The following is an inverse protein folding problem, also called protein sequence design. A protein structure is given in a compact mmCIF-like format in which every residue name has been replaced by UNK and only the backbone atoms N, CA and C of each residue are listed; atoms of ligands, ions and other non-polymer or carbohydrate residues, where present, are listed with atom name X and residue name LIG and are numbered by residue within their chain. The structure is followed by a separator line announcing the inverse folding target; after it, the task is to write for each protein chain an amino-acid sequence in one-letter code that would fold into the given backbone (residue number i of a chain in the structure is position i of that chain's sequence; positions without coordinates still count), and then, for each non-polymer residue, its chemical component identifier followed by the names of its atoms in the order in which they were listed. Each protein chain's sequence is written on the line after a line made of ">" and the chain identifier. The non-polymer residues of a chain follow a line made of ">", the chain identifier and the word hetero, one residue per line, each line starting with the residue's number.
data_IF_150364322360
#
_entry.id   IF_150364322360
#
_cell.length_a   1.000
_cell.length_b   1.000
_cell.length_c   1.000
_cell.angle_alpha   90.00
_cell.angle_beta   90.00
_cell.angle_gamma   90.00
#
_symmetry.space_group_name_H-M   'P 1'
#
loop_
_entity.id
_entity.type
_entity.pdbx_description
1 polymer ?
#
# COMPACT_ATOMS: atom_id res chain seq x y z
N UNK A 1 54.40 28.84 -44.54
CA UNK A 1 53.41 27.90 -43.21
C UNK A 1 52.80 28.52 -41.89
N UNK A 2 51.85 29.61 -42.64
CA UNK A 2 51.05 30.11 -41.46
C UNK A 2 49.91 30.33 -42.31
N UNK A 3 48.83 29.76 -41.94
CA UNK A 3 47.39 29.38 -42.37
C UNK A 3 46.86 27.95 -42.81
N UNK A 4 46.98 27.09 -41.60
CA UNK A 4 46.17 25.66 -41.53
C UNK A 4 46.41 25.37 -39.70
N UNK A 5 46.00 26.84 -39.16
CA UNK A 5 45.72 26.67 -37.66
C UNK A 5 44.50 27.09 -37.09
N UNK A 6 43.83 28.42 -37.66
CA UNK A 6 42.83 28.90 -37.70
C UNK A 6 41.41 28.03 -37.71
N UNK A 7 41.51 27.35 -38.91
CA UNK A 7 40.03 26.26 -39.53
C UNK A 7 39.72 25.35 -38.58
N UNK A 8 40.44 24.63 -37.45
CA UNK A 8 40.45 23.59 -36.38
C UNK A 8 40.20 24.04 -35.37
N UNK A 9 39.57 25.11 -34.66
CA UNK A 9 39.20 25.56 -33.36
C UNK A 9 37.87 26.24 -34.03
N UNK A 10 37.46 26.22 -34.54
CA UNK A 10 35.72 26.89 -34.65
C UNK A 10 34.60 25.60 -35.10
N UNK A 11 35.28 24.22 -35.08
CA UNK A 11 34.04 23.36 -35.17
C UNK A 11 34.44 22.49 -34.11
N UNK A 12 34.55 22.80 -32.61
CA UNK A 12 34.95 22.21 -32.19
C UNK A 12 34.42 22.49 -30.21
N UNK A 13 32.80 23.23 -30.83
CA UNK A 13 32.00 24.27 -29.72
C UNK A 13 31.11 23.91 -30.18
N UNK A 14 30.01 23.37 -30.43
CA UNK A 14 28.55 22.97 -30.41
C UNK A 14 28.09 21.25 -30.45
N UNK A 15 28.93 20.82 -29.08
CA UNK A 15 28.09 19.71 -28.93
C UNK A 15 28.63 19.68 -27.59
N UNK A 16 27.80 20.55 -26.85
CA UNK A 16 27.12 20.62 -25.78
C UNK A 16 25.75 19.73 -25.81
N UNK A 17 25.96 18.71 -25.73
CA UNK A 17 24.52 17.71 -25.13
C UNK A 17 24.12 18.12 -24.06
N UNK A 18 23.29 19.61 -24.45
CA UNK A 18 22.71 19.88 -23.20
C UNK A 18 21.87 18.55 -22.23
N UNK A 19 22.55 17.87 -21.54
CA UNK A 19 21.83 17.02 -20.55
C UNK A 19 20.38 17.61 -20.18
N UNK A 20 19.36 17.13 -20.97
CA UNK A 20 18.26 18.13 -20.06
C UNK A 20 17.95 17.75 -18.73
N UNK A 21 17.93 18.55 -18.28
CA UNK A 21 18.17 17.93 -16.64
C UNK A 21 15.96 17.91 -16.32
N UNK A 22 15.95 16.92 -16.22
CA UNK A 22 14.49 16.33 -15.75
C UNK A 22 14.29 16.38 -14.35
N UNK A 23 13.64 17.04 -14.26
CA UNK A 23 13.26 17.07 -12.44
C UNK A 23 13.03 15.31 -12.11
N UNK A 24 13.24 15.33 -10.92
CA UNK A 24 13.13 13.94 -10.33
C UNK A 24 11.86 14.15 -9.25
N UNK A 25 11.25 13.01 -9.16
CA UNK A 25 10.15 12.95 -8.50
C UNK A 25 10.09 13.86 -6.87
N UNK A 26 11.29 13.52 -6.49
CA UNK A 26 11.52 14.47 -4.85
C UNK A 26 11.45 16.03 -5.21
N UNK A 27 12.03 15.95 -6.37
CA UNK A 27 12.07 18.04 -6.82
C UNK A 27 10.37 18.12 -7.02
N UNK A 28 9.77 17.89 -7.44
CA UNK A 28 8.26 17.64 -8.03
C UNK A 28 7.55 17.46 -6.58
N UNK A 29 7.81 16.71 -5.74
CA UNK A 29 7.42 16.56 -4.52
C UNK A 29 7.47 17.72 -3.29
N UNK A 30 8.56 18.05 -3.44
CA UNK A 30 8.55 19.29 -2.07
C UNK A 30 8.50 21.06 -2.89
N UNK A 31 8.04 21.16 -4.30
CA UNK A 31 8.10 21.78 -5.33
C UNK A 31 6.64 22.34 -5.85
N UNK A 32 5.71 21.03 -5.88
CA UNK A 32 4.46 21.16 -6.44
C UNK A 32 3.70 22.45 -6.19
N UNK A 33 2.77 22.39 -4.54
CA UNK A 33 2.01 23.04 -3.80
C UNK A 33 2.39 24.58 -3.55
N UNK A 34 3.47 24.69 -3.76
CA UNK A 34 4.14 26.04 -3.82
C UNK A 34 3.78 27.21 -5.66
N UNK A 35 3.52 26.20 -6.36
CA UNK A 35 4.06 26.59 -7.95
C UNK A 35 2.52 26.76 -8.49
N UNK A 36 1.86 27.94 -8.76
CA UNK A 36 0.50 28.14 -10.05
C UNK A 36 1.57 28.12 -10.79
N UNK A 37 0.91 27.85 -12.04
CA UNK A 37 1.18 27.63 -13.55
C UNK A 37 0.13 28.46 -14.26
N UNK A 38 0.61 29.16 -14.50
CA UNK A 38 -0.03 29.88 -15.51
C UNK A 38 -0.10 29.88 -17.06
N UNK A 39 -0.83 30.71 -17.77
CA UNK A 39 -1.18 30.69 -19.08
C UNK A 39 -1.56 29.78 -20.21
N UNK A 40 -2.34 29.14 -19.29
CA UNK A 40 -2.72 27.56 -19.53
C UNK A 40 -3.96 27.73 -20.82
N UNK A 41 -3.56 27.61 -21.95
CA UNK A 41 -4.13 27.79 -23.13
C UNK A 41 -5.95 27.03 -23.14
N UNK A 42 -5.86 26.10 -22.62
CA UNK A 42 -7.34 25.59 -22.45
C UNK A 42 -7.38 24.10 -21.24
N UNK A 43 -8.46 24.11 -21.06
CA UNK A 43 -8.52 23.15 -19.83
C UNK A 43 -8.46 21.85 -20.44
N UNK A 44 -7.95 21.27 -22.01
CA UNK A 44 -7.96 20.05 -22.23
C UNK A 44 -6.87 19.21 -21.82
N UNK A 45 -6.99 18.10 -21.50
CA UNK A 45 -6.05 16.98 -20.86
C UNK A 45 -4.57 17.28 -21.52
N UNK A 46 -4.41 17.37 -22.96
CA UNK A 46 -2.90 17.83 -23.77
C UNK A 46 -2.86 18.91 -23.37
N UNK A 47 -3.28 20.27 -22.94
CA UNK A 47 -3.23 21.42 -22.83
C UNK A 47 -2.61 21.47 -21.38
N UNK A 48 -3.18 21.10 -20.63
CA UNK A 48 -2.85 20.50 -19.44
C UNK A 48 -1.72 20.27 -18.81
N UNK A 49 -1.41 18.79 -19.19
CA UNK A 49 -0.17 18.19 -19.18
C UNK A 49 1.50 18.98 -19.84
N UNK A 50 0.87 19.98 -20.90
CA UNK A 50 1.80 20.32 -21.75
C UNK A 50 2.41 21.94 -20.97
N UNK A 51 1.34 22.49 -20.31
CA UNK A 51 1.66 23.26 -19.27
C UNK A 51 2.28 22.74 -17.75
N UNK A 52 1.38 21.82 -17.31
CA UNK A 52 2.79 20.52 -15.99
C UNK A 52 4.17 21.09 -16.69
N UNK A 53 4.48 20.12 -18.23
CA UNK A 53 5.81 19.72 -18.57
C UNK A 53 6.50 21.00 -18.69
N UNK A 54 5.85 22.46 -19.12
CA UNK A 54 6.70 23.52 -19.24
C UNK A 54 7.69 23.86 -17.57
N UNK A 55 6.79 23.19 -16.65
CA UNK A 55 7.23 23.84 -15.19
C UNK A 55 7.89 22.76 -14.92
N UNK A 56 7.64 21.50 -14.54
CA UNK A 56 8.11 20.11 -14.17
C UNK A 56 8.44 19.53 -15.35
N UNK A 57 9.44 19.69 -15.62
CA UNK A 57 10.13 18.87 -16.91
C UNK A 57 10.49 17.73 -16.86
N UNK A 58 9.94 16.76 -16.89
CA UNK A 58 9.81 15.47 -17.03
C UNK A 58 10.29 14.67 -18.16
N UNK A 59 11.07 13.36 -18.43
CA UNK A 59 10.96 12.81 -19.53
C UNK A 59 9.68 12.22 -20.28
N UNK A 60 8.91 11.26 -19.32
CA UNK A 60 7.92 10.88 -19.92
C UNK A 60 6.67 10.96 -20.83
N UNK A 61 6.70 12.92 -20.23
CA UNK A 61 5.94 13.52 -20.40
C UNK A 61 6.13 14.49 -21.67
N UNK A 62 7.76 14.94 -21.48
CA UNK A 62 8.70 15.04 -22.76
C UNK A 62 8.08 14.68 -24.06
N UNK A 63 8.50 13.12 -23.73
CA UNK A 63 8.56 12.24 -24.95
C UNK A 63 7.40 12.50 -25.61
N UNK A 64 5.85 11.97 -24.62
CA UNK A 64 5.01 11.98 -24.88
C UNK A 64 4.45 13.52 -25.75
N UNK A 65 4.91 14.38 -25.26
CA UNK A 65 4.60 16.03 -25.70
C UNK A 65 5.23 15.67 -27.60
N UNK A 66 6.24 15.40 -27.77
CA UNK A 66 7.30 15.19 -29.23
C UNK A 66 6.62 14.53 -29.93
N UNK A 67 6.02 13.20 -29.29
CA UNK A 67 5.71 11.81 -30.22
C UNK A 67 4.74 11.19 -29.76
N UNK A 68 3.05 12.30 -30.00
CA UNK A 68 2.03 11.27 -29.44
C UNK A 68 1.38 10.46 -29.56
N UNK A 69 2.33 9.79 -30.76
CA UNK A 69 1.89 8.10 -31.49
C UNK A 69 3.19 7.30 -31.00
N UNK A 70 3.38 6.68 -29.77
CA UNK A 70 4.36 5.59 -29.90
C UNK A 70 3.81 4.17 -29.83
N UNK A 71 3.31 3.59 -30.60
CA UNK A 71 2.68 2.11 -30.52
C UNK A 71 3.70 1.27 -31.84
N UNK A 72 4.68 1.62 -32.09
CA UNK A 72 5.37 1.13 -33.06
C UNK A 72 6.23 -0.03 -32.75
N UNK A 73 6.38 -0.28 -31.61
CA UNK A 73 7.55 -1.26 -31.32
C UNK A 73 8.62 -1.08 -31.13
N UNK A 74 9.20 -0.17 -31.08
CA UNK A 74 10.50 0.64 -31.19
C UNK A 74 10.42 1.98 -30.08
N UNK A 75 9.33 2.16 -29.55
CA UNK A 75 9.30 3.30 -28.94
C UNK A 75 9.85 2.45 -27.12
N UNK A 76 10.19 3.28 -26.48
CA UNK A 76 10.56 3.16 -24.82
C UNK A 76 9.59 2.94 -24.45
N UNK A 77 8.53 3.76 -24.94
CA UNK A 77 7.04 3.50 -24.26
C UNK A 77 5.48 3.72 -25.00
N UNK A 78 4.93 2.93 -23.99
CA UNK A 78 3.61 2.62 -24.45
C UNK A 78 2.48 3.68 -23.85
N UNK A 79 1.98 4.35 -24.90
CA UNK A 79 1.28 5.87 -24.75
C UNK A 79 0.24 5.69 -25.22
N UNK A 80 -0.76 5.70 -24.30
CA UNK A 80 -2.47 6.37 -24.00
C UNK A 80 -2.77 7.70 -24.27
N UNK A 81 -3.76 8.08 -25.53
CA UNK A 81 -4.47 9.41 -24.99
C UNK A 81 -5.63 9.13 -25.43
N UNK A 82 -6.53 9.43 -24.49
CA UNK A 82 -7.74 9.17 -24.37
C UNK A 82 -8.65 11.38 -23.84
N UNK A 83 -8.69 11.62 -24.84
CA UNK A 83 -9.00 13.01 -24.88
C UNK A 83 -10.49 13.03 -24.53
N UNK A 84 -11.08 12.16 -24.97
CA UNK A 84 -12.94 12.49 -24.44
C UNK A 84 -13.44 11.96 -23.08
N UNK A 85 -12.11 10.86 -22.76
CA UNK A 85 -12.67 10.77 -21.42
C UNK A 85 -11.67 11.63 -20.13
N UNK A 86 -10.80 12.10 -20.86
CA UNK A 86 -9.56 13.40 -20.07
C UNK A 86 -8.63 12.50 -19.63
N UNK A 87 -7.96 11.61 -20.42
CA UNK A 87 -7.25 10.58 -19.81
C UNK A 87 -5.92 10.60 -20.68
N UNK A 88 -4.27 10.57 -20.03
CA UNK A 88 -3.23 10.38 -20.69
C UNK A 88 -2.72 9.48 -19.95
N UNK A 89 -1.26 8.74 -21.00
CA UNK A 89 -0.79 8.01 -20.46
C UNK A 89 0.01 7.67 -21.06
N UNK A 90 2.13 7.41 -19.93
CA UNK A 90 3.13 6.96 -21.03
C UNK A 90 3.60 6.43 -19.94
N UNK A 91 4.14 5.09 -20.39
CA UNK A 91 4.53 3.98 -19.53
C UNK A 91 6.35 3.49 -20.00
N UNK A 92 6.90 3.99 -19.74
CA UNK A 92 8.60 3.26 -19.61
C UNK A 92 8.35 1.67 -19.89
N UNK A 93 8.43 0.77 -20.90
CA UNK A 93 9.17 -0.56 -20.97
C UNK A 93 10.38 -1.10 -20.46
N UNK A 94 10.44 -1.25 -19.11
CA UNK A 94 11.40 -1.88 -18.14
C UNK A 94 11.35 -2.00 -17.24
N UNK A 95 12.51 -2.44 -16.41
CA UNK A 95 12.54 -2.92 -15.10
C UNK A 95 13.42 -1.20 -14.10
N UNK A 96 13.47 -0.11 -14.91
CA UNK A 96 14.13 1.18 -14.47
C UNK A 96 13.41 2.00 -15.43
N UNK A 97 12.31 2.24 -15.22
CA UNK A 97 11.40 3.45 -16.10
C UNK A 97 11.05 4.51 -15.35
N UNK A 98 10.85 5.76 -16.01
CA UNK A 98 9.97 6.51 -15.61
C UNK A 98 8.14 6.68 -16.34
N UNK A 99 7.35 6.53 -15.58
CA UNK A 99 6.14 6.76 -16.47
C UNK A 99 4.92 7.77 -15.51
N UNK A 100 4.31 8.21 -16.33
CA UNK A 100 2.81 8.96 -15.79
C UNK A 100 1.76 8.75 -15.96
N UNK A 101 0.82 8.91 -15.57
CA UNK A 101 -0.83 8.97 -16.18
C UNK A 101 -1.42 10.40 -15.22
N UNK A 102 -2.25 10.97 -16.22
CA UNK A 102 -2.60 12.20 -16.17
C UNK A 102 -4.85 11.74 -16.62
N UNK A 103 -5.24 12.93 -15.17
CA UNK A 103 -6.19 12.37 -15.49
C UNK A 103 -7.31 14.19 -15.78
N UNK A 104 -8.57 14.54 -16.09
CA UNK A 104 -8.90 15.72 -16.05
C UNK A 104 -10.43 15.90 -15.93
N UNK A 105 -11.34 16.30 -14.73
CA UNK A 105 -12.41 16.22 -14.06
C UNK A 105 -12.94 17.31 -14.43
N UNK A 106 -14.16 17.28 -14.71
CA UNK A 106 -15.10 18.92 -15.05
C UNK A 106 -15.77 18.62 -13.13
N UNK A 107 -15.54 20.17 -12.76
CA UNK A 107 -16.02 20.55 -11.23
C UNK A 107 -17.51 21.31 -11.75
N UNK A 108 -18.25 21.16 -10.55
CA UNK A 108 -19.85 21.25 -10.78
C UNK A 108 -19.59 23.44 -10.77
N UNK A 109 -18.75 23.71 -10.06
CA UNK A 109 -18.14 25.21 -10.52
C UNK A 109 -17.92 25.52 -11.89
N UNK A 110 -17.63 24.58 -12.61
CA UNK A 110 -17.03 25.05 -13.82
C UNK A 110 -15.68 25.03 -14.17
N UNK A 111 -14.76 25.24 -12.89
CA UNK A 111 -13.64 24.86 -12.84
C UNK A 111 -13.21 22.96 -13.45
N UNK A 112 -11.13 22.89 -13.42
CA UNK A 112 -11.27 21.13 -13.60
C UNK A 112 -10.27 21.26 -12.88
N UNK A 113 -10.50 19.95 -12.26
CA UNK A 113 -9.26 19.02 -11.50
C UNK A 113 -8.63 18.19 -12.08
N UNK A 114 -7.17 18.30 -12.72
CA UNK A 114 -6.22 18.45 -12.97
C UNK A 114 -5.54 17.20 -12.00
N UNK A 115 -5.66 15.86 -12.31
CA UNK A 115 -4.92 15.04 -11.49
C UNK A 115 -3.49 14.17 -12.14
N UNK A 116 -2.16 14.23 -11.89
CA UNK A 116 -0.61 13.55 -12.56
C UNK A 116 -0.12 12.61 -11.65
N UNK A 117 -0.29 11.73 -11.89
CA UNK A 117 0.85 10.43 -11.17
C UNK A 117 1.70 10.43 -12.19
N UNK A 118 3.12 10.59 -11.29
CA UNK A 118 4.48 10.63 -11.49
C UNK A 118 4.85 9.28 -11.07
N UNK A 119 5.50 8.18 -11.95
CA UNK A 119 6.15 6.86 -11.53
C UNK A 119 7.79 6.79 -11.62
N UNK A 120 7.87 5.99 -10.57
CA UNK A 120 9.98 5.96 -10.89
C UNK A 120 9.91 3.94 -10.35
N UNK A 121 10.27 3.31 -11.43
CA UNK A 121 10.38 2.32 -11.11
C UNK A 121 12.39 1.84 -10.61
N UNK A 122 12.40 1.04 -10.00
CA UNK A 122 14.17 0.61 -9.92
C UNK A 122 14.11 -0.44 -9.31
N UNK A 123 14.36 -1.79 -9.96
CA UNK A 123 14.08 -3.17 -10.21
C UNK A 123 12.78 -3.20 -9.34
N UNK A 124 12.35 -3.93 -8.08
CA UNK A 124 11.48 -4.45 -7.55
C UNK A 124 10.67 -3.16 -6.34
N UNK A 125 11.58 -1.51 -6.99
CA UNK A 125 11.13 -0.61 -6.25
C UNK A 125 9.99 0.66 -6.73
N UNK A 126 9.12 0.36 -6.44
CA UNK A 126 8.15 1.58 -7.30
C UNK A 126 8.10 3.15 -6.23
N UNK A 127 8.77 4.25 -6.53
CA UNK A 127 8.17 5.57 -5.81
C UNK A 127 7.25 6.55 -6.88
N UNK A 128 6.25 6.59 -6.18
CA UNK A 128 4.96 7.21 -6.89
C UNK A 128 4.64 8.79 -6.14
N UNK A 129 4.23 9.47 -7.01
CA UNK A 129 3.36 10.76 -5.99
C UNK A 129 2.18 10.55 -7.29
N UNK A 130 1.18 11.65 -6.52
CA UNK A 130 0.01 11.90 -7.20
C UNK A 130 -0.15 13.71 -6.67
N UNK A 131 -0.29 14.42 -7.70
CA UNK A 131 -1.00 15.81 -7.32
C UNK A 131 -1.83 15.85 -8.07
N UNK A 132 -2.74 16.83 -7.79
CA UNK A 132 -4.17 17.45 -7.88
C UNK A 132 -3.45 19.36 -8.04
N UNK A 133 -4.41 19.37 -8.92
CA UNK A 133 -4.67 21.24 -10.08
C UNK A 133 -5.57 21.80 -10.04
N UNK A 134 -5.91 22.63 -9.15
CA UNK A 134 -7.31 23.21 -9.42
C UNK A 134 -7.58 23.73 -10.81
N UNK A 135 -7.63 23.76 -12.11
CA UNK A 135 -7.90 24.66 -12.97
C UNK A 135 -8.90 25.97 -13.63
N UNK A 136 -8.78 26.94 -13.46
CA UNK A 136 -9.43 28.09 -13.50
C UNK A 136 -9.47 28.62 -14.96
N UNK A 137 -10.56 28.40 -15.75
CA UNK A 137 -10.32 29.09 -17.40
C UNK A 137 -10.94 29.90 -17.42
N UNK A 138 -11.18 30.96 -16.10
CA UNK A 138 -11.00 32.36 -16.51
C UNK A 138 -10.05 33.23 -16.18
N UNK A 139 -8.92 32.23 -15.85
CA UNK A 139 -7.61 32.86 -15.59
C UNK A 139 -6.71 32.04 -16.09
N UNK A 140 -6.99 31.04 -16.80
CA UNK A 140 -6.11 30.07 -16.82
C UNK A 140 -4.78 29.90 -16.60
N UNK A 141 -5.24 29.40 -15.81
CA UNK A 141 -4.45 29.04 -14.44
C UNK A 141 -4.87 27.38 -13.87
N UNK A 142 -3.30 27.25 -13.75
CA UNK A 142 -3.53 25.60 -12.68
C UNK A 142 -3.13 26.26 -10.97
N UNK A 143 -3.90 25.71 -10.36
CA UNK A 143 -3.51 25.76 -8.98
C UNK A 143 -3.12 24.87 -8.41
N UNK A 144 -2.08 24.40 -7.56
CA UNK A 144 -2.00 23.60 -6.46
C UNK A 144 -3.15 23.05 -5.49
N UNK A 145 -3.95 21.96 -5.27
CA UNK A 145 -4.79 21.30 -4.23
C UNK A 145 -4.46 20.73 -3.54
N UNK A 146 -4.77 20.36 -2.33
CA UNK A 146 -3.96 19.47 -1.76
C UNK A 146 -5.94 18.47 -1.41
N UNK A 147 -5.31 17.19 -1.52
CA UNK A 147 -6.97 16.40 -1.84
C UNK A 147 -6.52 14.86 -0.87
N UNK A 148 -7.44 14.40 0.10
CA UNK A 148 -7.35 13.03 0.64
C UNK A 148 -6.13 12.27 0.10
N UNK A 149 -6.12 11.91 -1.00
CA UNK A 149 -5.18 11.03 -1.76
C UNK A 149 -3.78 11.49 -1.71
N UNK A 150 -3.18 12.88 -1.53
CA UNK A 150 -2.36 13.37 -1.74
C UNK A 150 -1.56 13.32 0.22
N UNK A 151 -2.28 13.07 1.09
CA UNK A 151 -2.17 12.61 2.37
C UNK A 151 -2.46 11.57 3.54
N UNK A 152 -2.43 10.89 1.90
CA UNK A 152 -2.45 9.20 2.31
C UNK A 152 -1.29 9.19 2.98
N UNK A 153 -1.46 8.05 3.90
CA UNK A 153 -0.43 7.26 4.89
C UNK A 153 -0.70 5.76 4.40
N UNK A 154 -0.09 5.05 4.35
CA UNK A 154 -0.06 3.65 4.39
C UNK A 154 -0.10 2.90 5.52
N UNK A 155 -0.98 1.63 5.94
CA UNK A 155 -1.03 1.66 7.26
C UNK A 155 0.35 0.74 8.07
N UNK A 156 1.67 0.59 6.93
CA UNK A 156 2.90 -0.06 7.23
C UNK A 156 3.46 0.92 6.25
N UNK A 157 4.77 1.70 6.71
CA UNK A 157 5.53 2.46 6.50
C UNK A 157 7.11 1.79 6.27
N UNK A 158 7.46 0.76 5.26
CA UNK A 158 9.12 0.48 5.04
C UNK A 158 9.18 0.65 3.81
N UNK A 159 10.40 1.14 3.23
CA UNK A 159 10.87 1.28 2.07
C UNK A 159 10.57 0.38 0.62
N UNK A 160 9.87 -1.04 1.21
CA UNK A 160 9.92 -1.96 0.55
C UNK A 160 8.38 -2.44 0.27
N UNK A 161 7.19 -2.04 0.96
CA UNK A 161 5.79 -1.70 0.51
C UNK A 161 5.62 -0.73 -0.40
N UNK A 162 4.85 -1.07 -1.65
CA UNK A 162 4.95 0.62 -2.76
C UNK A 162 3.40 0.74 -2.64
N UNK A 163 3.61 1.94 -2.27
CA UNK A 163 2.49 2.56 -2.82
C UNK A 163 1.60 3.33 -3.91
N UNK A 164 0.67 2.37 -4.79
CA UNK A 164 0.73 2.78 -6.11
C UNK A 164 -1.18 3.91 -6.14
N UNK A 165 -0.79 4.75 -6.32
CA UNK A 165 -1.92 5.19 -7.36
C UNK A 165 -2.57 4.92 -8.97
N UNK A 166 -3.52 4.44 -9.07
CA UNK A 166 -4.15 4.14 -10.59
C UNK A 166 -5.31 5.46 -10.66
N UNK A 167 -5.00 6.21 -12.10
CA UNK A 167 -5.88 7.29 -12.30
C UNK A 167 -7.12 6.21 -13.16
N UNK A 168 -8.03 6.63 -13.50
CA UNK A 168 -9.50 5.69 -14.18
C UNK A 168 -8.99 6.43 -16.09
N UNK A 169 -9.34 5.43 -16.26
CA UNK A 169 -8.94 5.60 -17.72
C UNK A 169 -10.27 5.96 -18.28
N UNK A 170 -11.28 5.17 -17.79
CA UNK A 170 -12.65 5.21 -18.15
C UNK A 170 -13.14 4.93 -16.60
N UNK A 171 -14.24 6.25 -16.14
CA UNK A 171 -15.26 6.50 -15.08
C UNK A 171 -14.18 7.67 -14.10
N UNK A 172 -14.24 7.62 -13.11
CA UNK A 172 -13.73 8.52 -12.03
C UNK A 172 -13.50 8.14 -10.73
N UNK A 173 -13.54 7.22 -10.31
CA UNK A 173 -12.70 6.43 -9.12
C UNK A 173 -11.46 6.23 -9.10
N UNK A 174 -10.73 6.65 -8.11
CA UNK A 174 -9.40 6.64 -8.50
C UNK A 174 -9.23 5.95 -7.35
N UNK A 175 -7.67 4.84 -7.39
CA UNK A 175 -7.81 3.55 -6.83
C UNK A 175 -6.34 3.72 -5.92
N UNK A 176 -5.95 4.02 -4.54
CA UNK A 176 -4.87 3.66 -3.90
C UNK A 176 -4.43 2.21 -3.56
N UNK A 177 -3.12 2.06 -3.76
CA UNK A 177 -2.90 -0.01 -3.64
C UNK A 177 -1.80 0.07 -2.69
N UNK A 178 -1.77 0.31 -1.51
CA UNK A 178 -1.11 -0.38 -0.43
C UNK A 178 -0.82 -2.03 -0.44
N UNK A 179 0.31 -2.49 -1.45
CA UNK A 179 0.85 -3.67 -1.42
C UNK A 179 1.46 -4.21 0.08
N UNK A 180 1.24 -5.09 0.69
CA UNK A 180 1.85 -5.94 1.52
C UNK A 180 2.29 -7.13 1.45
N UNK A 181 3.42 -7.35 2.19
CA UNK A 181 4.06 -8.80 2.12
C UNK A 181 4.91 -9.30 0.48
N UNK A 182 5.93 -8.44 -0.35
CA UNK A 182 6.26 -8.50 -1.09
C UNK A 182 5.71 -8.67 -2.28
N UNK A 183 4.58 -8.10 -2.53
CA UNK A 183 3.62 -7.79 -3.49
C UNK A 183 2.74 -8.98 -3.92
N UNK A 184 2.50 -9.73 -3.10
CA UNK A 184 1.93 -10.95 -3.18
C UNK A 184 0.22 -10.46 -3.15
N UNK A 185 -0.23 -9.42 -2.39
CA UNK A 185 -1.48 -8.95 -2.01
C UNK A 185 -1.53 -7.54 -1.48
N UNK A 186 -2.81 -6.80 -1.98
CA UNK A 186 -2.79 -5.27 -1.94
C UNK A 186 -4.21 -4.78 -1.25
N UNK A 187 -3.85 -3.91 -0.46
CA UNK A 187 -5.21 -3.35 0.14
C UNK A 187 -5.76 -2.26 -0.83
N UNK A 188 -7.11 -2.11 -1.66
CA UNK A 188 -7.12 -0.97 -2.38
C UNK A 188 -8.21 -0.04 -1.74
N UNK A 189 -7.75 0.60 -1.56
CA UNK A 189 -8.64 2.08 -1.06
C UNK A 189 -9.39 2.75 -2.42
N UNK A 190 -10.89 2.89 -2.71
CA UNK A 190 -11.64 3.07 -3.72
C UNK A 190 -11.94 4.34 -3.05
N UNK A 191 -11.32 5.69 -3.86
CA UNK A 191 -11.87 6.98 -4.25
C UNK A 191 -13.24 7.86 -4.83
N UNK A 192 -14.22 7.66 -4.50
CA UNK A 192 -15.36 8.23 -5.37
C UNK A 192 -15.29 9.92 -5.35
N UNK A 193 -15.89 10.08 -6.75
CA UNK A 193 -16.15 11.62 -7.47
C UNK A 193 -17.30 11.84 -7.07
N UNK A 194 -16.87 12.73 -6.30
CA UNK A 194 -18.44 13.33 -5.99
C UNK A 194 -19.00 14.74 -6.44
N UNK A 195 -18.56 14.97 -7.67
CA UNK A 195 -18.56 16.33 -8.69
C UNK A 195 -17.49 17.50 -8.27
N UNK A 196 -16.82 17.61 -7.22
CA UNK A 196 -15.64 18.58 -6.83
C UNK A 196 -14.19 17.55 -6.18
N UNK A 197 -14.52 16.83 -5.87
CA UNK A 197 -13.15 15.78 -5.05
C UNK A 197 -13.59 14.55 -4.86
N UNK A 198 -12.65 14.02 -5.07
CA UNK A 198 -12.50 12.54 -4.58
C UNK A 198 -12.14 12.14 -3.40
N UNK A 199 -13.48 11.41 -2.45
CA UNK A 199 -13.03 11.26 -1.41
C UNK A 199 -12.99 9.38 -1.23
N UNK A 200 -12.72 9.05 0.26
CA UNK A 200 -12.77 7.18 0.37
C UNK A 200 -14.24 6.80 0.57
N UNK A 201 -14.73 5.66 0.01
CA UNK A 201 -15.66 5.26 -0.58
C UNK A 201 -15.73 3.76 0.28
N UNK A 202 -14.47 2.99 -0.16
CA UNK A 202 -14.47 1.65 -0.23
C UNK A 202 -13.08 1.26 0.15
N UNK A 203 -13.01 -0.20 1.14
CA UNK A 203 -11.50 -0.98 1.47
C UNK A 203 -11.58 -2.05 0.89
N UNK A 204 -10.82 -2.42 0.02
CA UNK A 204 -10.74 -4.29 -0.42
C UNK A 204 -9.49 -4.77 0.08
N UNK A 205 -9.49 -5.90 0.99
CA UNK A 205 -8.36 -6.45 0.68
C UNK A 205 -8.54 -7.32 -0.47
N UNK A 206 -7.42 -7.51 -1.01
CA UNK A 206 -7.19 -8.86 -2.31
C UNK A 206 -7.16 -10.22 -1.15
N UNK A 207 -7.98 -11.16 -1.87
CA UNK A 207 -7.99 -12.55 -1.26
C UNK A 207 -9.37 -12.06 0.30
N UNK A 208 -9.62 -11.54 0.46
CA UNK A 208 -10.29 -11.63 1.69
C UNK A 208 -11.53 -12.57 1.96
N UNK A 209 -11.80 -13.40 0.72
CA UNK A 209 -12.53 -14.51 0.71
C UNK A 209 -12.10 -15.47 1.67
N UNK A 210 -10.87 -15.79 0.70
CA UNK A 210 -9.88 -16.81 1.42
C UNK A 210 -9.33 -16.75 2.76
N UNK A 211 -9.35 -15.21 3.09
CA UNK A 211 -9.13 -14.82 4.57
C UNK A 211 -10.31 -15.51 5.39
N UNK A 212 -11.51 -15.27 5.31
CA UNK A 212 -12.52 -15.12 5.48
C UNK A 212 -13.01 -16.93 5.80
N UNK A 213 -12.54 -17.73 4.37
CA UNK A 213 -12.89 -19.16 4.80
C UNK A 213 -12.01 -19.87 5.47
N UNK A 214 -10.58 -19.42 5.92
CA UNK A 214 -9.87 -20.28 6.82
C UNK A 214 -10.24 -19.86 8.17
N UNK A 215 -10.73 -18.57 8.31
CA UNK A 215 -11.57 -18.32 9.71
C UNK A 215 -12.76 -19.13 10.17
N UNK A 216 -13.49 -19.21 9.32
CA UNK A 216 -14.51 -20.28 9.29
C UNK A 216 -14.16 -21.31 9.54
N UNK A 217 -13.49 -22.23 8.59
CA UNK A 217 -12.85 -23.43 8.75
C UNK A 217 -12.35 -24.04 9.89
N UNK A 218 -11.55 -22.73 10.79
CA UNK A 218 -10.75 -23.40 12.08
C UNK A 218 -11.83 -22.62 13.23
N UNK A 219 -13.13 -22.05 13.02
CA UNK A 219 -14.23 -22.12 13.81
C UNK A 219 -15.55 -21.82 13.37
N UNK A 220 -15.73 -23.54 13.43
CA UNK A 220 -17.13 -24.31 13.08
C UNK A 220 -18.45 -23.69 13.79
N UNK A 221 -18.42 -22.12 14.78
CA UNK A 221 -19.39 -21.68 15.02
C UNK A 221 -19.79 -20.17 14.46
N UNK A 222 -18.96 -19.85 12.98
CA UNK A 222 -19.08 -18.31 13.20
C UNK A 222 -18.69 -18.00 11.93
N UNK A 223 -20.15 -18.37 11.27
CA UNK A 223 -20.39 -17.66 9.96
C UNK A 223 -20.56 -16.86 9.52
N UNK A 224 -20.59 -15.76 10.76
CA UNK A 224 -21.29 -14.36 10.24
C UNK A 224 -19.59 -13.56 11.47
N UNK A 225 -19.04 -13.68 10.74
CA UNK A 225 -17.63 -13.14 10.74
C UNK A 225 -17.63 -11.22 10.34
N UNK A 226 -18.16 -10.43 10.68
CA UNK A 226 -18.36 -9.16 10.25
C UNK A 226 -16.71 -8.32 10.69
N UNK A 227 -16.00 -8.91 10.18
CA UNK A 227 -14.39 -7.84 9.86
C UNK A 227 -14.76 -6.68 9.27
N UNK A 228 -14.68 -5.75 10.31
CA UNK A 228 -15.35 -4.31 9.97
C UNK A 228 -13.63 -3.54 9.84
N UNK A 229 -12.62 -4.08 10.35
CA UNK A 229 -10.69 -3.23 10.64
C UNK A 229 -10.14 -4.21 10.24
N UNK A 230 -9.09 -3.64 9.64
CA UNK A 230 -7.80 -4.29 9.35
C UNK A 230 -6.35 -3.15 10.27
N UNK A 231 -5.56 -3.79 10.43
CA UNK A 231 -4.34 -2.88 10.56
C UNK A 231 -2.78 -4.01 9.91
N UNK A 232 -2.17 -3.62 9.76
CA UNK A 232 -0.79 -4.09 9.09
C UNK A 232 0.43 -4.16 10.48
N UNK A 233 0.73 -5.43 10.94
CA UNK A 233 2.11 -5.03 12.13
C UNK A 233 2.92 -5.96 11.33
N UNK A 234 4.10 -5.88 11.86
CA UNK A 234 5.75 -6.87 11.54
C UNK A 234 5.54 -7.42 12.99
N UNK A 235 5.26 -8.85 13.42
CA UNK A 235 5.41 -9.00 14.89
C UNK A 235 6.59 -9.99 15.42
N UNK A 236 7.05 -10.41 13.86
CA UNK A 236 8.23 -11.12 13.99
C UNK A 236 9.91 -9.82 13.29
N UNK A 237 9.38 -8.36 13.13
CA UNK A 237 10.43 -7.90 12.77
C UNK A 237 11.42 -8.62 11.59
N UNK A 238 10.38 -9.11 10.57
CA UNK A 238 11.46 -9.85 9.34
C UNK A 238 11.00 -8.30 8.23
N UNK A 239 10.30 -7.38 8.33
CA UNK A 239 10.06 -6.34 7.74
C UNK A 239 8.78 -6.69 6.66
N UNK A 240 8.48 -7.49 6.73
CA UNK A 240 7.25 -8.32 6.19
C UNK A 240 5.18 -8.03 7.27
N UNK A 241 5.01 -7.22 6.91
CA UNK A 241 3.94 -6.82 8.01
C UNK A 241 2.98 -8.32 8.03
N UNK A 242 2.30 -8.57 8.88
CA UNK A 242 1.35 -9.42 9.36
C UNK A 242 -0.47 -8.36 8.96
N UNK A 243 -1.45 -9.14 8.54
CA UNK A 243 -2.33 -8.64 8.09
C UNK A 243 -3.69 -9.02 9.46
N UNK A 244 -3.92 -7.94 10.54
CA UNK A 244 -4.51 -8.23 11.24
C UNK A 244 -5.72 -7.62 11.33
N UNK A 245 -6.62 -8.76 11.80
CA UNK A 245 -8.32 -8.31 10.43
C UNK A 245 -9.71 -7.68 12.21
N UNK A 246 -10.09 -7.02 12.28
CA UNK A 246 -10.68 -7.27 13.42
C UNK A 246 -12.09 -6.85 13.24
N UNK A 247 -13.44 -7.35 14.19
CA UNK A 247 -14.41 -6.87 14.21
C UNK A 247 -14.73 -4.99 14.55
N UNK A 248 -15.93 -4.78 14.14
CA UNK A 248 -16.23 -3.55 15.15
C UNK A 248 -16.33 -3.09 16.43
N UNK A 249 -16.70 -4.45 17.17
CA UNK A 249 -16.45 -4.51 18.79
C UNK A 249 -15.31 -5.02 19.43
N UNK A 250 -14.37 -5.59 18.49
CA UNK A 250 -13.11 -6.26 18.64
C UNK A 250 -13.37 -7.45 19.13
N UNK A 251 -14.48 -8.11 19.48
CA UNK A 251 -14.65 -9.42 19.69
C UNK A 251 -13.80 -10.73 18.98
N UNK A 252 -14.11 -10.46 17.59
CA UNK A 252 -13.55 -11.50 16.44
C UNK A 252 -12.42 -10.80 15.85
N UNK A 253 -11.01 -11.21 15.96
CA UNK A 253 -10.02 -11.03 15.69
C UNK A 253 -9.22 -11.65 14.71
N UNK A 254 -8.78 -11.55 13.57
CA UNK A 254 -7.47 -12.74 12.68
C UNK A 254 -6.43 -11.91 12.55
N UNK A 255 -5.39 -12.92 12.82
CA UNK A 255 -3.88 -12.27 11.96
C UNK A 255 -3.68 -13.32 10.97
N UNK A 256 -2.84 -12.86 9.82
CA UNK A 256 -2.87 -13.67 8.55
C UNK A 256 -1.63 -13.07 8.18
N UNK A 257 -0.49 -13.78 7.75
CA UNK A 257 0.04 -14.20 6.78
C UNK A 257 0.60 -14.53 5.80
N UNK A 258 0.88 -13.89 4.49
CA UNK A 258 1.06 -14.33 3.16
C UNK A 258 2.18 -14.30 2.88
N UNK A 259 2.59 -15.59 2.79
CA UNK A 259 4.14 -16.09 2.18
C UNK A 259 4.36 -16.39 0.97
N UNK A 260 5.22 -15.97 -0.45
CA UNK A 260 5.01 -16.91 -1.65
C UNK A 260 3.86 -16.86 -2.06
N UNK A 261 2.56 -15.71 -2.13
CA UNK A 261 1.16 -15.83 -2.46
C UNK A 261 0.19 -16.65 -1.10
N UNK A 262 0.62 -17.80 -0.35
CA UNK A 262 0.00 -18.48 -0.03
C UNK A 262 -0.83 -17.57 1.56
N UNK A 263 -1.70 -18.05 1.82
CA UNK A 263 -2.22 -17.23 2.85
C UNK A 263 -2.58 -17.85 3.86
N UNK A 264 -1.95 -17.55 4.98
CA UNK A 264 -1.91 -18.65 6.62
C UNK A 264 -2.51 -17.92 7.96
N UNK A 265 -3.78 -18.29 8.26
CA UNK A 265 -4.04 -17.78 9.52
C UNK A 265 -3.08 -18.25 10.84
N UNK A 266 -2.54 -17.16 11.57
CA UNK A 266 -1.44 -17.59 12.30
C UNK A 266 -2.62 -17.99 13.22
N UNK A 267 -3.31 -16.83 13.51
CA UNK A 267 -4.14 -16.88 15.32
C UNK A 267 -5.28 -16.29 15.43
N UNK A 268 -6.36 -16.68 16.04
CA UNK A 268 -7.53 -16.07 16.12
C UNK A 268 -8.14 -15.91 17.21
N UNK A 269 -9.07 -14.85 17.25
CA UNK A 269 -9.74 -14.62 19.02
C UNK A 269 -11.38 -14.67 18.49
N UNK A 270 -11.77 -15.07 19.56
CA UNK A 270 -13.44 -14.46 19.40
C UNK A 270 -13.70 -14.06 21.04
N UNK A 271 -14.87 -13.77 21.01
CA UNK A 271 -15.28 -12.93 22.29
C UNK A 271 -15.16 -13.57 24.04
N UNK A 272 -14.70 -14.33 24.20
CA UNK A 272 -14.14 -15.45 25.49
C UNK A 272 -12.59 -15.30 25.25
N UNK A 273 -11.83 -14.91 24.09
CA UNK A 273 -10.52 -15.23 24.48
C UNK A 273 -10.10 -13.41 23.81
N UNK A 274 -8.55 -13.23 24.09
CA UNK A 274 -7.68 -12.20 23.59
C UNK A 274 -6.63 -12.15 23.31
N UNK A 275 -5.88 -11.75 22.48
CA UNK A 275 -4.38 -11.56 22.12
C UNK A 275 -3.82 -11.28 23.33
N UNK A 276 -2.61 -11.32 23.13
CA UNK A 276 -1.10 -11.25 24.17
C UNK A 276 -0.18 -11.44 23.21
N UNK A 277 0.57 -10.89 23.11
CA UNK A 277 1.90 -10.74 22.29
C UNK A 277 3.15 -10.44 23.54
N UNK A 278 4.15 -11.59 23.16
CA UNK A 278 5.57 -11.37 23.30
C UNK A 278 6.68 -10.96 22.96
N UNK A 279 8.10 -11.04 23.76
CA UNK A 279 8.73 -9.50 23.25
C UNK A 279 9.40 -10.95 22.21
N UNK A 280 9.40 -12.03 22.18
CA UNK A 280 9.70 -13.04 21.13
C UNK A 280 8.86 -13.86 19.95
N UNK A 281 8.88 -12.45 19.47
CA UNK A 281 7.65 -12.66 18.17
C UNK A 281 6.64 -13.77 18.49
N UNK A 282 6.16 -13.98 19.33
CA UNK A 282 5.19 -14.83 19.69
C UNK A 282 3.19 -14.22 19.61
N UNK A 283 2.24 -14.67 19.23
CA UNK A 283 1.16 -14.76 19.17
C UNK A 283 0.85 -15.39 20.58
N UNK A 284 0.17 -14.98 21.46
CA UNK A 284 -0.68 -15.71 22.45
C UNK A 284 -2.55 -15.32 21.68
N UNK A 285 -2.79 -16.45 22.47
CA UNK A 285 -4.55 -16.35 22.70
C UNK A 285 -5.07 -17.28 23.66
N UNK A 286 -5.70 -16.37 24.82
CA UNK A 286 -5.91 -16.92 26.10
C UNK A 286 -7.33 -16.47 26.61
N UNK A 287 -7.93 -17.27 27.24
CA UNK A 287 -9.63 -17.22 27.16
C UNK A 287 -10.20 -18.31 28.37
N UNK A 288 -10.72 -18.28 28.60
CA UNK A 288 -12.31 -19.18 29.44
C UNK A 288 -12.75 -20.46 28.28
N UNK A 289 -12.13 -21.48 28.31
CA UNK A 289 -13.15 -22.95 27.70
C UNK A 289 -14.57 -23.23 28.45
N UNK A 290 -14.63 -22.55 29.43
CA UNK A 290 -15.49 -23.20 30.10
C UNK A 290 -15.61 -22.50 31.77
N UNK A 291 -16.63 -23.18 32.88
CA UNK A 291 -16.43 -23.00 33.83
C UNK A 291 -15.13 -23.67 34.35
N UNK A 292 -14.16 -23.26 35.14
CA UNK A 292 -12.95 -23.69 35.52
C UNK A 292 -12.05 -24.46 34.28
N UNK A 293 -11.89 -23.63 33.61
CA UNK A 293 -11.24 -24.12 32.08
C UNK A 293 -10.67 -22.91 31.45
N UNK A 294 -9.56 -22.93 31.64
CA UNK A 294 -8.80 -21.63 30.96
C UNK A 294 -7.84 -22.48 29.62
N UNK A 295 -7.81 -22.12 28.84
CA UNK A 295 -6.79 -22.33 27.19
C UNK A 295 -5.96 -21.05 26.94
N UNK A 296 -4.70 -21.71 26.87
CA UNK A 296 -3.86 -20.47 26.51
C UNK A 296 -3.49 -21.12 25.14
N UNK A 297 -3.03 -20.92 23.94
CA UNK A 297 -2.70 -21.20 22.51
C UNK A 297 -0.99 -19.81 22.25
N UNK A 298 -0.24 -20.21 22.03
CA UNK A 298 0.76 -19.56 21.69
C UNK A 298 1.32 -19.89 20.50
N UNK A 299 1.62 -18.76 18.98
CA UNK A 299 2.62 -19.04 18.18
C UNK A 299 3.51 -18.51 17.84
N UNK A 300 4.54 -19.03 18.08
CA UNK A 300 5.88 -18.49 17.60
C UNK A 300 6.13 -18.18 15.85
N UNK A 301 6.60 -17.37 15.40
CA UNK A 301 6.64 -16.31 14.10
C UNK A 301 8.46 -16.62 14.08
N UNK A 302 8.41 -16.54 12.85
CA UNK A 302 10.22 -16.59 12.40
C UNK A 302 9.32 -16.59 10.55
N UNK A 303 10.35 -15.70 10.42
CA UNK A 303 9.88 -15.33 8.77
C UNK A 303 8.39 -15.32 8.20
N UNK A 304 7.75 -14.46 9.17
CA UNK A 304 6.10 -14.56 8.93
C UNK A 304 5.64 -15.91 8.76
N UNK A 305 5.96 -16.89 9.47
CA UNK A 305 5.25 -18.11 9.21
C UNK A 305 5.44 -18.76 11.04
N UNK A 306 5.11 -19.51 11.00
CA UNK A 306 4.47 -20.10 12.59
C UNK A 306 5.45 -21.73 12.69
N UNK A 307 6.93 -21.44 13.22
CA UNK A 307 7.66 -22.08 13.12
C UNK A 307 7.59 -23.40 14.76
N UNK A 308 6.53 -22.78 15.23
CA UNK A 308 6.29 -23.85 16.86
C UNK A 308 4.80 -22.84 17.52
N UNK A 309 4.20 -23.93 18.07
CA UNK A 309 3.01 -23.78 18.70
C UNK A 309 3.29 -24.41 20.11
N UNK A 310 3.02 -23.66 21.36
CA UNK A 310 2.69 -24.32 22.29
C UNK A 310 1.07 -24.00 23.04
N UNK A 311 0.53 -24.96 23.81
CA UNK A 311 -0.66 -24.44 24.05
C UNK A 311 -0.83 -24.98 25.65
N UNK A 312 -1.50 -24.57 26.52
CA UNK A 312 -1.49 -24.59 27.95
C UNK A 312 -3.31 -24.92 28.16
N UNK A 313 -3.82 -25.93 28.58
CA UNK A 313 -4.68 -26.24 28.81
C UNK A 313 -4.63 -25.92 30.44
N UNK A 314 -5.47 -25.69 31.23
CA UNK A 314 -5.54 -25.57 33.00
C UNK A 314 -7.63 -25.72 32.92
N UNK A 315 -7.43 -26.88 34.16
CA UNK A 315 -8.91 -27.44 34.45
C UNK A 315 -8.73 -27.44 36.07
N UNK A 316 -9.76 -26.96 36.24
CA UNK A 316 -10.24 -27.16 37.98
C UNK A 316 -10.50 -28.49 38.42
N UNK A 317 -9.71 -29.43 39.52
CA UNK A 317 -9.92 -30.30 39.51
C UNK A 317 -10.83 -30.08 41.05
N UNK A 318 -12.46 -30.35 41.00
CA UNK A 318 -12.99 -30.20 42.26
C UNK A 318 -12.35 -31.44 43.31
N UNK A 319 -12.47 -32.44 43.19
CA UNK A 319 -12.01 -33.35 43.76
C UNK A 319 -10.86 -33.30 44.31
N UNK A 320 -9.98 -32.42 44.23
CA UNK A 320 -8.56 -32.31 44.47
C UNK A 320 -8.24 -30.52 44.67
N UNK A 321 -9.41 -30.15 45.37
CA UNK A 321 -9.29 -28.63 45.12
C UNK A 321 -8.12 -28.41 44.77
N UNK A 322 -7.98 -27.69 43.51
CA UNK A 322 -6.81 -27.28 42.63
C UNK A 322 -6.80 -27.38 41.34
N UNK A 323 -5.95 -26.52 40.41
CA UNK A 323 -6.00 -26.18 39.22
C UNK A 323 -4.62 -27.22 38.73
N UNK A 324 -5.02 -28.13 37.55
CA UNK A 324 -4.28 -28.99 36.97
C UNK A 324 -3.80 -28.64 35.41
N UNK A 325 -2.32 -28.34 34.91
CA UNK A 325 -2.45 -27.78 33.46
C UNK A 325 -2.10 -28.94 32.92
N UNK A 326 -2.42 -28.68 31.93
CA UNK A 326 -1.43 -30.13 30.40
C UNK A 326 -0.75 -29.10 29.70
N UNK A 327 0.01 -29.46 28.76
CA UNK A 327 0.46 -28.70 27.96
C UNK A 327 0.73 -29.86 26.28
N UNK A 328 0.70 -29.03 25.22
CA UNK A 328 1.54 -29.77 24.02
C UNK A 328 2.08 -28.25 23.45
N UNK A 329 3.06 -29.12 22.73
CA UNK A 329 4.07 -28.46 22.08
C UNK A 329 3.98 -29.36 20.44
N UNK A 330 3.86 -28.50 19.47
CA UNK A 330 3.71 -28.53 17.79
C UNK A 330 2.45 -29.91 18.04
N UNK A 331 1.39 -29.96 18.64
CA UNK A 331 0.63 -31.09 18.61
C UNK A 331 1.02 -32.36 19.17
N UNK A 332 1.73 -32.46 20.33
CA UNK A 332 2.29 -33.53 20.92
C UNK A 332 2.47 -33.02 22.65
N UNK A 333 1.29 -33.87 23.53
CA UNK A 333 1.95 -33.89 24.96
C UNK A 333 3.21 -33.79 25.55
N UNK A 334 3.50 -33.18 26.16
CA UNK A 334 5.10 -32.79 27.08
C UNK A 334 4.59 -32.80 28.64
N UNK A 335 5.87 -33.01 28.99
CA UNK A 335 5.78 -32.74 30.61
C UNK A 335 5.91 -31.49 31.27
N UNK A 336 5.11 -31.13 32.19
CA UNK A 336 4.53 -29.87 32.75
C UNK A 336 5.75 -28.95 32.61
N UNK A 337 6.91 -29.55 33.63
CA UNK A 337 8.49 -29.06 33.36
C UNK A 337 8.88 -28.40 32.23
N UNK A 338 8.61 -29.48 30.75
CA UNK A 338 8.61 -28.84 29.16
C UNK A 338 7.41 -27.42 28.87
N UNK A 339 6.36 -27.69 29.17
CA UNK A 339 5.28 -26.60 28.57
C UNK A 339 5.86 -25.22 29.27
N UNK A 340 6.01 -25.30 31.21
CA UNK A 340 6.65 -24.29 31.86
C UNK A 340 7.48 -23.32 31.16
N UNK A 341 8.38 -24.68 30.37
CA UNK A 341 10.28 -23.63 30.12
C UNK A 341 9.76 -23.09 28.60
N UNK A 342 8.91 -23.64 27.92
CA UNK A 342 8.10 -23.33 26.25
C UNK A 342 7.32 -21.66 26.70
N UNK A 343 6.74 -22.03 27.59
CA UNK A 343 6.23 -20.72 28.21
C UNK A 343 7.29 -19.55 28.42
N UNK A 344 7.87 -20.04 29.06
CA UNK A 344 8.73 -18.81 29.21
C UNK A 344 9.71 -18.48 28.45
N UNK A 345 10.03 -19.27 27.39
CA UNK A 345 10.31 -19.19 26.66
C UNK A 345 9.75 -17.75 25.32
N UNK A 346 8.46 -17.62 25.64
CA UNK A 346 7.68 -16.47 24.70
C UNK A 346 8.75 -15.11 25.22
N UNK A 347 8.84 -15.04 26.26
CA UNK A 347 9.42 -13.68 26.61
C UNK A 347 8.19 -13.37 27.82
N UNK A 348 8.83 -11.57 27.59
CA UNK A 348 7.25 -10.58 28.59
C UNK A 348 6.19 -10.30 27.41
N UNK A 349 5.16 -10.09 28.07
CA UNK A 349 4.07 -9.71 27.47
C UNK A 349 4.31 -8.39 27.10
N UNK A 350 4.06 -7.64 25.78
CA UNK A 350 4.04 -6.51 25.38
C UNK A 350 2.87 -5.82 24.90
N UNK A 351 2.40 -4.73 25.66
CA UNK A 351 1.33 -4.34 24.79
C UNK A 351 1.50 -3.40 23.42
N UNK A 352 0.86 -3.89 21.90
CA UNK A 352 0.30 -3.59 21.19
C UNK A 352 -0.70 -2.69 21.15
N UNK A 353 -0.36 -1.36 20.42
CA UNK A 353 -1.50 -0.06 19.98
C UNK A 353 -1.57 -0.07 18.80
N UNK A 354 -2.60 -1.08 17.82
CA UNK A 354 -2.94 -1.28 17.08
C UNK A 354 -3.28 -0.35 16.07
N UNK A 355 -3.50 0.42 14.89
CA UNK A 355 -4.25 1.52 14.76
C UNK A 355 -5.28 1.19 13.72
N UNK A 356 -5.95 0.51 14.06
CA UNK A 356 -7.13 0.11 13.09
C UNK A 356 -7.82 1.33 12.10
N UNK A 357 -7.89 0.79 10.88
CA UNK A 357 -8.14 1.16 9.88
C UNK A 357 -9.97 0.72 9.15
N UNK A 358 -10.92 1.03 8.76
CA UNK A 358 -11.63 0.95 8.62
C UNK A 358 -12.22 0.17 7.43
N UNK A 359 -12.85 -1.16 7.01
CA UNK A 359 -13.19 -1.75 6.20
C UNK A 359 -14.62 -1.01 5.03
N UNK A 360 -15.45 -0.28 5.88
CA UNK A 360 -16.76 -0.26 5.40
C UNK A 360 -17.85 -0.34 6.42
#
# INVERSE_FOLDING_TARGET
>A
MKNILTFLLVTLSALTVTAQNYVTIDQISDGWEKKTITGVKDGGILSLVKAFNNVWHNRPTTDLLKNPVSNDGEGDYDIVVDSPNGYVSAFELGDDGESFSACVWKRSNGHRLFAFVFQKMHGLSISQIILFYDYDPAKATLTPERNELTSFVPAFGTDYHPLTYELPRIGKDVVVKEYFMNWYSSIEHIYKWDGMNHHLSNVKIEKFDQMRKLYTDDNDEFEDSDFAKYTLYDFDEDGNPELWLSSQNEEYQAIYSIVAGEIRMLSSTYFKTNFTFYSNSAIGVAGGCGTGCFYTRCVMLKDSKTYRTCEEFQMYNFEKDKLESSYTVDGQEVSNKAGENMFKSLGEPIEIKPKFRQLF
#
